data_IF_762061867221
#
_entry.id   IF_762061867221
#
_cell.length_a   1.000
_cell.length_b   1.000
_cell.length_c   1.000
_cell.angle_alpha   90.00
_cell.angle_beta   90.00
_cell.angle_gamma   90.00
#
_symmetry.space_group_name_H-M   'P 1'
#
loop_
_entity.id
_entity.type
_entity.pdbx_description
1 polymer ?
#
# COMPACT_ATOMS: atom_id res chain seq x y z
N UNK A 1 32.78 10.39 15.61
CA UNK A 1 33.64 9.66 15.77
C UNK A 1 32.32 8.35 15.95
N UNK A 2 32.31 7.21 15.66
CA UNK A 2 33.03 6.60 14.33
C UNK A 2 32.08 6.47 13.31
N UNK A 3 32.78 7.56 12.25
CA UNK A 3 32.64 6.46 10.59
C UNK A 3 33.29 5.23 10.63
N UNK A 4 32.18 4.63 10.34
CA UNK A 4 32.41 2.56 9.56
C UNK A 4 32.50 2.78 8.16
N UNK A 5 33.73 3.26 7.98
CA UNK A 5 33.94 2.86 6.27
C UNK A 5 33.83 1.26 6.22
N UNK A 6 32.89 1.40 4.87
CA UNK A 6 32.64 0.61 4.11
C UNK A 6 33.58 0.25 3.25
N UNK A 7 35.10 -0.27 3.85
CA UNK A 7 35.87 -0.41 3.11
C UNK A 7 35.59 -2.08 2.50
N UNK A 8 35.49 -2.50 1.54
CA UNK A 8 34.77 -3.62 0.77
C UNK A 8 33.79 -4.05 0.86
N UNK A 9 33.57 -4.52 -0.43
CA UNK A 9 32.26 -5.49 -0.85
C UNK A 9 32.64 -6.82 -0.85
N UNK A 10 33.41 -7.12 -0.23
CA UNK A 10 34.02 -8.41 -0.10
C UNK A 10 33.14 -8.66 1.30
N UNK A 11 31.83 -9.41 1.37
CA UNK A 11 31.13 -10.25 2.46
C UNK A 11 29.89 -10.01 2.34
N UNK A 12 29.64 -9.08 1.30
CA UNK A 12 28.04 -9.37 0.83
C UNK A 12 27.25 -10.13 0.91
N UNK A 13 28.22 -11.31 -0.21
CA UNK A 13 27.85 -12.63 -1.10
C UNK A 13 27.24 -13.62 0.67
N UNK A 14 28.07 -13.18 1.73
CA UNK A 14 27.60 -14.20 2.65
C UNK A 14 26.62 -14.21 3.65
N UNK A 15 25.90 -13.15 3.83
CA UNK A 15 25.01 -12.36 3.93
C UNK A 15 23.53 -13.49 3.57
N UNK A 16 22.64 -13.95 4.25
CA UNK A 16 21.86 -14.81 3.60
C UNK A 16 20.20 -13.35 3.28
N UNK A 17 20.22 -12.46 3.83
CA UNK A 17 19.50 -11.30 3.21
C UNK A 17 19.72 -10.60 1.42
N UNK A 18 20.78 -11.20 1.19
CA UNK A 18 21.41 -10.00 0.32
C UNK A 18 20.80 -11.83 -0.94
N UNK A 19 21.83 -12.71 -0.03
CA UNK A 19 21.06 -13.97 -1.26
C UNK A 19 19.95 -14.31 -1.83
N UNK A 20 19.07 -14.26 -1.19
CA UNK A 20 17.39 -14.31 -1.16
C UNK A 20 16.77 -13.14 -1.81
N UNK A 21 17.09 -11.45 -1.83
CA UNK A 21 16.52 -10.82 -2.12
C UNK A 21 15.66 -10.67 -3.48
N UNK A 22 16.61 -11.47 -4.79
CA UNK A 22 15.33 -11.91 -5.45
C UNK A 22 14.37 -12.41 -5.46
N UNK A 23 14.36 -13.84 -4.63
CA UNK A 23 12.74 -14.11 -4.29
C UNK A 23 12.08 -13.37 -3.79
N UNK A 24 12.64 -13.05 -3.11
CA UNK A 24 11.44 -11.93 -1.96
C UNK A 24 10.97 -10.52 -2.94
N UNK A 25 11.83 -10.19 -3.98
CA UNK A 25 11.57 -9.45 -5.13
C UNK A 25 9.89 -9.64 -5.63
N UNK A 26 10.39 -10.82 -6.15
CA UNK A 26 8.60 -11.60 -6.62
C UNK A 26 7.65 -11.51 -5.82
N UNK A 27 8.05 -11.87 -4.63
CA UNK A 27 7.21 -13.05 -4.26
C UNK A 27 6.22 -11.40 -3.30
N UNK A 28 6.98 -10.41 -2.62
CA UNK A 28 6.51 -9.42 -3.01
C UNK A 28 5.76 -8.50 -3.77
N UNK A 29 6.19 -8.24 -4.89
CA UNK A 29 5.77 -7.73 -6.17
C UNK A 29 4.21 -8.24 -6.59
N UNK A 30 3.98 -10.05 -6.31
CA UNK A 30 2.93 -10.87 -5.95
C UNK A 30 1.66 -10.24 -5.55
N UNK A 31 2.22 -10.38 -3.94
CA UNK A 31 1.44 -9.71 -3.07
C UNK A 31 0.96 -8.60 -2.99
N UNK A 32 2.05 -7.29 -3.27
CA UNK A 32 1.40 -6.12 -3.71
C UNK A 32 0.61 -6.10 -5.14
N UNK A 33 0.82 -6.66 -6.46
CA UNK A 33 -0.47 -6.54 -6.83
C UNK A 33 -1.91 -7.19 -6.90
N UNK A 34 -1.94 -8.27 -6.18
CA UNK A 34 -3.25 -8.51 -5.61
C UNK A 34 -3.90 -8.07 -4.70
N UNK A 35 -2.64 -7.58 -3.85
CA UNK A 35 -3.54 -7.01 -2.66
C UNK A 35 -3.90 -5.53 -3.47
N UNK A 36 -3.32 -5.03 -4.06
CA UNK A 36 -3.58 -3.61 -4.44
C UNK A 36 -4.84 -3.93 -6.00
N UNK A 37 -4.98 -4.71 -6.29
CA UNK A 37 -5.59 -4.90 -7.43
C UNK A 37 -7.02 -5.50 -6.96
N UNK A 38 -6.80 -6.43 -5.48
CA UNK A 38 -8.99 -6.77 -4.94
C UNK A 38 -8.89 -5.16 -3.98
N UNK A 39 -8.00 -4.77 -3.84
CA UNK A 39 -8.10 -2.86 -3.17
C UNK A 39 -9.21 -2.21 -4.10
N UNK A 40 -8.22 -1.85 -5.83
CA UNK A 40 -9.30 -1.55 -6.05
C UNK A 40 -10.47 -1.88 -6.80
N UNK A 41 -10.49 -3.32 -7.14
CA UNK A 41 -11.77 -3.70 -7.46
C UNK A 41 -12.85 -3.30 -6.43
N UNK A 42 -12.88 -4.01 -4.87
CA UNK A 42 -13.42 -3.92 -3.63
C UNK A 42 -13.79 -1.72 -3.72
N UNK A 43 -13.28 -0.83 -4.34
CA UNK A 43 -12.95 0.14 -4.28
C UNK A 43 -14.39 0.94 -5.59
N UNK A 44 -14.22 0.41 -6.71
CA UNK A 44 -14.76 0.42 -8.06
C UNK A 44 -15.68 -0.51 -7.58
N UNK A 45 -16.25 -1.74 -7.39
CA UNK A 45 -17.58 -2.21 -6.40
C UNK A 45 -18.07 -1.04 -5.46
N UNK A 46 -17.35 -0.20 -4.78
CA UNK A 46 -18.53 0.33 -3.72
C UNK A 46 -18.74 1.77 -4.05
N UNK A 47 -17.64 2.36 -5.13
CA UNK A 47 -18.16 3.59 -6.11
C UNK A 47 -19.26 3.07 -6.82
N UNK A 48 -19.69 2.18 -6.95
CA UNK A 48 -20.62 1.67 -8.58
C UNK A 48 -22.28 1.52 -7.36
N UNK A 49 -21.97 1.09 -6.46
CA UNK A 49 -22.89 0.53 -5.37
C UNK A 49 -23.60 1.89 -4.96
N UNK A 50 -22.14 2.70 -4.31
CA UNK A 50 -23.05 4.45 -3.64
C UNK A 50 -23.42 4.66 -5.09
N UNK A 51 -23.42 4.64 -6.26
CA UNK A 51 -24.29 5.51 -7.50
C UNK A 51 -25.27 5.12 -7.04
N UNK A 52 -25.89 3.61 -6.87
CA UNK A 52 -27.07 3.29 -6.99
C UNK A 52 -28.17 3.02 -5.75
N UNK A 53 -27.19 3.63 -4.58
CA UNK A 53 -27.94 3.42 -3.24
C UNK A 53 -27.23 3.93 -2.71
N UNK A 54 -26.99 5.34 -2.07
CA UNK A 54 -26.30 6.51 -1.36
C UNK A 54 -26.25 6.13 0.02
N UNK A 55 -25.76 5.90 0.81
CA UNK A 55 -25.50 5.59 2.23
C UNK A 55 -26.06 4.37 2.58
N UNK A 56 -25.65 3.40 2.00
CA UNK A 56 -25.93 1.88 2.22
C UNK A 56 -24.30 1.59 3.05
N UNK A 57 -24.57 0.80 3.62
CA UNK A 57 -23.47 -0.23 4.73
C UNK A 57 -22.61 -0.88 3.95
N UNK A 58 -22.57 -1.18 2.43
CA UNK A 58 -21.74 -1.78 1.95
C UNK A 58 -20.85 -0.51 1.32
N UNK A 59 -20.91 0.69 1.54
CA UNK A 59 -19.57 1.85 1.07
C UNK A 59 -18.60 1.88 2.51
N UNK A 60 -19.13 1.94 4.09
CA UNK A 60 -18.28 1.71 4.86
C UNK A 60 -17.29 0.12 4.96
N UNK A 61 -18.25 -0.92 4.51
CA UNK A 61 -17.58 -2.42 4.71
C UNK A 61 -16.37 -2.45 3.69
N UNK A 62 -16.96 -1.86 2.39
CA UNK A 62 -15.67 -2.45 0.75
C UNK A 62 -15.05 -0.92 1.15
N UNK A 63 -15.38 0.53 1.40
CA UNK A 63 -14.65 1.51 1.33
C UNK A 63 -13.37 1.31 2.74
N UNK A 64 -13.73 0.97 3.59
CA UNK A 64 -12.85 0.67 4.69
C UNK A 64 -11.77 -0.77 4.33
N UNK A 65 -12.49 -1.81 3.60
CA UNK A 65 -11.40 -2.92 2.91
C UNK A 65 -10.51 -2.71 2.18
N UNK A 66 -11.00 -1.59 1.26
CA UNK A 66 -10.14 -1.22 -0.36
C UNK A 66 -8.95 -0.34 0.39
N UNK A 67 -9.42 0.33 1.33
CA UNK A 67 -8.47 1.15 1.99
C UNK A 67 -7.33 0.46 2.58
N UNK A 68 -7.45 -0.22 3.54
CA UNK A 68 -6.62 -1.46 3.60
C UNK A 68 -5.28 -2.10 3.02
N UNK A 69 -6.25 -2.69 2.32
CA UNK A 69 -5.32 -3.78 0.97
C UNK A 69 -4.77 -2.60 0.05
N UNK A 70 -5.22 -1.45 -0.21
CA UNK A 70 -4.46 -0.26 -1.05
C UNK A 70 -3.13 0.14 -0.10
N UNK A 71 -2.99 0.81 1.21
CA UNK A 71 -2.28 0.77 2.43
C UNK A 71 -1.26 -0.29 2.47
N UNK A 72 -1.69 -1.74 2.48
CA UNK A 72 -1.00 -3.04 2.55
C UNK A 72 -0.05 -2.86 1.17
N UNK A 73 -0.60 -2.29 -0.11
CA UNK A 73 0.12 -2.70 -1.17
C UNK A 73 0.91 -1.48 -1.43
N UNK A 74 1.03 -0.66 -0.70
CA UNK A 74 1.86 0.82 -0.51
C UNK A 74 2.78 -0.26 0.26
N UNK A 75 2.97 -0.68 1.15
CA UNK A 75 3.62 -0.84 2.34
C UNK A 75 4.84 -1.69 1.82
N UNK A 76 3.90 -2.67 1.25
CA UNK A 76 4.52 -4.52 0.07
C UNK A 76 5.53 -3.61 -1.17
N UNK A 77 4.80 -2.76 -1.68
CA UNK A 77 5.90 -1.93 -2.77
C UNK A 77 7.00 -1.49 -2.27
N UNK A 78 6.98 -0.52 -0.74
CA UNK A 78 7.98 0.06 0.03
C UNK A 78 8.95 -0.75 0.41
N UNK A 79 8.50 -2.39 0.70
CA UNK A 79 9.55 -2.97 1.13
C UNK A 79 10.27 -3.75 -0.04
N UNK A 80 9.41 -4.10 -1.08
CA UNK A 80 9.89 -4.21 -2.60
C UNK A 80 11.04 -3.61 -2.95
N UNK A 81 11.17 -2.15 -3.01
CA UNK A 81 11.86 -1.34 -3.55
C UNK A 81 13.17 -1.46 -2.55
N UNK A 82 13.40 -1.84 -1.53
CA UNK A 82 14.15 -1.90 -0.70
C UNK A 82 14.98 -3.15 -1.20
N UNK A 83 13.96 -4.31 -1.49
CA UNK A 83 14.92 -5.46 -1.30
C UNK A 83 15.32 -5.96 -2.86
N UNK A 84 14.70 -4.99 -3.90
CA UNK A 84 14.94 -4.60 -5.31
C UNK A 84 16.59 -3.74 -4.90
N UNK A 85 16.91 -2.31 -4.24
CA UNK A 85 18.17 -2.07 -4.07
C UNK A 85 19.12 -3.36 -3.61
N UNK A 86 18.88 -4.25 -2.52
CA UNK A 86 19.62 -5.33 -2.08
C UNK A 86 20.05 -6.41 -3.11
N UNK A 87 18.94 -6.62 -3.80
CA UNK A 87 19.46 -7.32 -5.20
C UNK A 87 20.23 -6.45 -6.29
N UNK A 88 20.36 -5.48 -6.46
CA UNK A 88 21.06 -5.29 -7.35
C UNK A 88 22.69 -4.41 -6.55
N UNK A 89 22.48 -4.59 -5.80
CA UNK A 89 23.91 -4.31 -4.69
C UNK A 89 24.95 -5.51 -4.73
N UNK A 90 23.84 -6.80 -4.79
CA UNK A 90 24.75 -8.10 -5.15
C UNK A 90 24.79 -8.10 -6.50
N UNK A 91 24.77 -7.60 -7.60
CA UNK A 91 24.36 -8.12 -9.10
C UNK A 91 25.44 -7.23 -9.89
N UNK A 92 26.23 -6.23 -9.58
CA UNK A 92 26.78 -4.83 -9.61
C UNK A 92 28.36 -5.49 -9.48
N UNK A 93 29.01 -6.15 -10.69
CA UNK A 93 30.40 -5.59 -10.82
C UNK A 93 30.19 -4.08 -11.16
N UNK A 94 31.26 -3.56 -11.44
CA UNK A 94 31.30 -1.86 -11.59
C UNK A 94 31.00 -1.53 -13.05
N UNK A 95 29.84 -0.68 -12.88
CA UNK A 95 29.23 0.29 -14.58
C UNK A 95 30.04 1.57 -14.44
N UNK A 96 31.22 1.60 -14.63
CA UNK A 96 31.57 2.99 -14.96
C UNK A 96 31.50 3.99 -16.16
N UNK A 97 30.85 4.81 -16.36
CA UNK A 97 30.55 5.45 -17.28
C UNK A 97 30.27 5.16 -18.78
N UNK A 98 28.93 6.01 -19.59
CA UNK A 98 28.87 6.68 -20.40
C UNK A 98 28.19 7.84 -20.27
N UNK A 99 28.77 9.42 -20.52
CA UNK A 99 28.32 10.97 -20.97
C UNK A 99 27.39 10.45 -22.20
N UNK A 100 26.66 11.90 -22.46
CA UNK A 100 26.07 12.44 -23.82
C UNK A 100 25.48 11.86 -24.32
N UNK A 101 23.98 12.50 -24.03
CA UNK A 101 22.75 12.70 -25.25
C UNK A 101 22.23 14.15 -24.91
N UNK A 102 23.14 15.43 -25.23
CA UNK A 102 23.15 16.64 -25.27
C UNK A 102 22.93 17.24 -26.51
N UNK A 103 21.68 17.25 -27.55
CA UNK A 103 20.85 17.71 -28.77
C UNK A 103 20.35 17.24 -29.47
N UNK A 104 18.82 17.50 -29.14
CA UNK A 104 17.94 17.48 -30.03
C UNK A 104 16.46 18.34 -29.04
N UNK A 105 15.78 19.11 -29.63
CA UNK A 105 15.22 19.49 -30.77
C UNK A 105 14.88 20.82 -30.40
N UNK A 106 15.52 21.92 -31.12
CA UNK A 106 14.93 23.41 -31.17
C UNK A 106 13.67 23.41 -32.21
N UNK A 107 12.74 22.44 -32.33
CA UNK A 107 11.60 23.38 -32.82
C UNK A 107 10.35 22.17 -31.90
N UNK A 108 10.13 22.86 -31.30
CA UNK A 108 8.81 22.06 -30.58
C UNK A 108 7.52 23.68 -29.88
N UNK A 109 6.65 23.04 -30.47
CA UNK A 109 5.35 23.96 -30.57
C UNK A 109 5.42 24.81 -28.68
N UNK A 110 4.87 25.39 -28.86
CA UNK A 110 4.40 26.36 -27.13
C UNK A 110 3.89 25.18 -26.70
N UNK A 111 3.29 24.62 -26.82
CA UNK A 111 2.49 23.08 -25.85
C UNK A 111 3.88 22.23 -25.75
N UNK A 112 4.42 21.60 -26.66
CA UNK A 112 5.45 21.06 -26.27
C UNK A 112 6.40 21.87 -25.17
N UNK A 113 6.50 22.81 -25.54
CA UNK A 113 7.84 23.67 -24.52
C UNK A 113 6.76 23.97 -22.70
N UNK A 114 5.58 23.83 -22.73
CA UNK A 114 4.87 23.87 -21.60
C UNK A 114 5.15 22.01 -20.85
N UNK A 115 4.57 21.25 -21.81
CA UNK A 115 4.86 20.13 -21.33
C UNK A 115 5.92 19.92 -20.80
N UNK A 116 7.08 19.99 -21.69
CA UNK A 116 8.85 19.28 -21.61
C UNK A 116 9.11 20.61 -20.08
N UNK A 117 8.37 21.33 -19.99
CA UNK A 117 8.76 22.89 -18.70
C UNK A 117 7.86 21.73 -17.53
N UNK A 118 6.59 21.46 -17.51
CA UNK A 118 6.07 20.20 -16.28
C UNK A 118 7.00 19.40 -15.74
N UNK A 119 7.18 18.84 -17.33
CA UNK A 119 7.86 17.06 -17.35
C UNK A 119 8.98 17.60 -16.44
N UNK A 120 10.53 18.57 -16.71
CA UNK A 120 11.42 19.12 -16.25
C UNK A 120 11.06 19.05 -14.86
N UNK A 121 10.27 20.08 -14.55
CA UNK A 121 9.93 20.27 -13.20
C UNK A 121 9.45 19.27 -12.24
N UNK A 122 8.40 18.53 -12.96
CA UNK A 122 8.08 17.38 -12.05
C UNK A 122 9.04 16.09 -11.82
N UNK A 123 10.10 16.06 -12.95
CA UNK A 123 11.25 15.03 -13.13
C UNK A 123 12.01 16.00 -11.99
N UNK A 124 11.93 17.14 -12.18
CA UNK A 124 13.41 17.35 -10.90
C UNK A 124 12.57 16.97 -9.51
N UNK A 125 11.37 17.53 -8.92
CA UNK A 125 10.99 17.31 -8.01
C UNK A 125 10.81 16.10 -7.82
N UNK A 126 10.88 14.73 -8.60
CA UNK A 126 10.93 13.59 -8.71
C UNK A 126 11.77 13.22 -8.19
N UNK A 127 12.99 13.52 -8.75
CA UNK A 127 14.43 13.46 -7.91
C UNK A 127 14.83 13.66 -7.12
N UNK A 128 14.39 14.74 -6.49
CA UNK A 128 14.66 15.59 -5.16
C UNK A 128 14.06 14.72 -4.13
N UNK A 129 12.65 14.23 -4.37
CA UNK A 129 11.92 13.76 -3.11
C UNK A 129 11.55 11.89 -3.50
N UNK A 130 12.36 11.26 -4.40
CA UNK A 130 12.38 10.17 -4.62
C UNK A 130 11.28 9.61 -5.13
N UNK A 131 11.27 8.35 -6.14
CA UNK A 131 9.79 8.12 -6.57
C UNK A 131 9.07 7.43 -6.05
N UNK A 132 9.58 7.04 -5.25
CA UNK A 132 9.46 5.70 -4.34
C UNK A 132 8.94 6.60 -2.95
N UNK A 133 8.96 7.25 -2.77
CA UNK A 133 8.36 7.83 -1.54
C UNK A 133 7.13 9.18 -2.25
N UNK A 134 6.87 9.61 -3.41
CA UNK A 134 5.78 10.00 -4.09
C UNK A 134 4.65 9.02 -4.08
N UNK A 135 5.18 7.48 -4.50
CA UNK A 135 3.92 7.18 -4.67
C UNK A 135 3.65 6.86 -3.22
N UNK A 136 4.11 6.38 -2.42
CA UNK A 136 3.71 6.25 -0.81
C UNK A 136 2.61 6.74 -0.45
N UNK A 137 3.33 8.13 -0.54
CA UNK A 137 2.40 9.37 -0.42
C UNK A 137 0.95 9.45 -1.33
N UNK A 138 1.39 9.35 -2.18
CA UNK A 138 -0.18 9.26 -3.67
C UNK A 138 -1.22 7.77 -3.17
N UNK A 139 -0.20 6.54 -2.34
CA UNK A 139 -1.65 5.79 -1.50
C UNK A 139 -2.10 5.77 -0.69
N UNK A 140 -1.42 6.99 0.13
CA UNK A 140 -1.84 7.41 1.56
C UNK A 140 -2.97 8.26 0.97
N UNK A 141 -2.47 9.53 -0.01
CA UNK A 141 -3.65 10.40 -0.33
C UNK A 141 -4.93 9.40 -0.47
N UNK A 142 -4.79 8.92 -1.53
CA UNK A 142 -5.67 8.10 -2.26
C UNK A 142 -6.95 7.26 -1.04
N UNK A 143 -6.06 6.52 -0.17
CA UNK A 143 -6.71 6.28 1.36
C UNK A 143 -7.66 6.88 1.91
N UNK A 144 -6.90 8.40 2.20
CA UNK A 144 -7.54 8.96 2.86
C UNK A 144 -9.19 9.64 2.51
N UNK A 145 -8.70 9.69 0.71
CA UNK A 145 -9.97 10.48 -0.07
C UNK A 145 -10.87 9.24 0.17
N UNK A 146 -10.63 7.99 -0.05
CA UNK A 146 -11.60 7.31 0.22
C UNK A 146 -12.55 6.86 1.53
N UNK A 147 -11.47 7.33 2.77
CA UNK A 147 -11.80 7.11 3.70
C UNK A 147 -12.68 8.16 4.39
N UNK A 148 -12.87 9.45 3.90
CA UNK A 148 -13.25 10.87 4.06
C UNK A 148 -14.95 10.80 2.99
N UNK A 149 -14.32 9.75 1.84
CA UNK A 149 -15.64 9.99 0.81
C UNK A 149 -16.67 8.84 1.73
N UNK A 150 -16.41 7.63 2.26
CA UNK A 150 -17.67 7.10 2.64
C UNK A 150 -17.93 7.26 4.43
N UNK A 151 -17.07 8.09 4.86
CA UNK A 151 -17.14 8.19 6.55
C UNK A 151 -18.28 8.70 6.40
N UNK A 152 -19.48 8.06 7.10
CA UNK A 152 -20.80 8.62 7.57
C UNK A 152 -21.19 7.80 9.00
N UNK A 153 -21.62 8.22 9.83
CA UNK A 153 -21.99 7.79 11.39
C UNK A 153 -23.42 7.94 11.14
N UNK A 154 -24.04 8.33 10.23
CA UNK A 154 -25.68 8.43 10.41
C UNK A 154 -26.29 7.38 9.59
N UNK A 155 -25.51 6.14 9.40
CA UNK A 155 -25.78 4.96 8.23
C UNK A 155 -27.39 4.39 9.40
N UNK A 156 -27.77 3.81 8.45
CA UNK A 156 -29.37 3.74 9.45
C UNK A 156 -28.57 2.00 9.05
N UNK A 157 -29.68 0.95 10.26
CA UNK A 157 -29.62 -0.39 9.92
C UNK A 157 -30.21 -1.22 8.70
N UNK A 158 -29.55 -2.23 7.82
CA UNK A 158 -29.77 -2.47 6.75
C UNK A 158 -30.33 -3.88 7.07
N UNK A 159 -31.12 -4.78 5.72
CA UNK A 159 -31.13 -6.18 5.86
C UNK A 159 -30.32 -6.76 4.68
N UNK A 160 -29.66 -7.10 4.62
CA UNK A 160 -28.45 -7.56 3.80
C UNK A 160 -28.04 -9.03 4.03
N UNK A 161 -29.24 -9.84 4.54
CA UNK A 161 -29.23 -11.39 4.90
C UNK A 161 -28.20 -11.99 4.02
N UNK A 162 -29.00 -12.53 2.88
CA UNK A 162 -27.78 -13.51 1.51
C UNK A 162 -26.64 -12.39 1.41
N UNK A 163 -27.16 -11.40 0.60
CA UNK A 163 -25.83 -10.62 -0.08
C UNK A 163 -25.07 -10.23 1.04
N UNK A 164 -24.94 -10.34 2.38
CA UNK A 164 -24.21 -10.02 3.61
C UNK A 164 -23.35 -10.98 3.58
N UNK A 165 -24.04 -12.69 4.15
CA UNK A 165 -23.45 -13.82 4.14
C UNK A 165 -22.36 -13.60 2.88
N UNK A 166 -22.79 -13.93 1.45
CA UNK A 166 -21.83 -14.28 0.62
C UNK A 166 -20.66 -13.02 0.70
N UNK A 167 -20.53 -12.03 0.72
CA UNK A 167 -19.44 -11.03 0.53
C UNK A 167 -18.95 -10.64 2.22
N UNK A 168 -19.50 -11.08 3.39
CA UNK A 168 -18.67 -12.22 4.79
C UNK A 168 -17.97 -12.91 4.70
N UNK A 169 -18.38 -13.86 3.79
CA UNK A 169 -17.53 -15.12 3.58
C UNK A 169 -16.81 -14.77 2.79
N UNK A 170 -16.44 -14.04 1.70
CA UNK A 170 -15.35 -14.22 0.73
C UNK A 170 -14.53 -13.05 1.85
N UNK A 171 -14.81 -11.83 2.66
CA UNK A 171 -13.79 -11.12 3.32
C UNK A 171 -12.92 -12.12 4.22
N UNK A 172 -13.76 -13.29 4.98
CA UNK A 172 -13.14 -13.96 5.68
C UNK A 172 -12.63 -15.21 5.04
N UNK A 173 -12.09 -15.40 3.46
CA UNK A 173 -11.76 -16.18 2.86
C UNK A 173 -10.23 -15.26 2.55
N UNK A 174 -10.51 -14.38 2.64
CA UNK A 174 -9.11 -12.97 2.32
C UNK A 174 -8.90 -12.72 3.30
N UNK A 175 -9.45 -12.64 4.46
CA UNK A 175 -8.67 -12.61 5.63
C UNK A 175 -7.90 -13.86 6.39
N UNK A 176 -8.44 -15.05 5.93
CA UNK A 176 -7.49 -16.14 6.24
C UNK A 176 -6.41 -16.63 5.56
N UNK A 177 -6.63 -16.28 3.71
CA UNK A 177 -5.22 -15.57 3.10
C UNK A 177 -4.03 -14.97 3.83
N UNK A 178 -4.13 -13.69 4.22
CA UNK A 178 -3.57 -12.78 4.80
C UNK A 178 -3.34 -13.29 6.05
N UNK A 179 -3.62 -14.62 7.00
CA UNK A 179 -3.54 -15.03 8.44
C UNK A 179 -2.22 -15.81 7.91
N UNK A 180 -2.24 -16.69 6.97
CA UNK A 180 -1.20 -17.30 6.06
C UNK A 180 0.00 -16.47 5.99
N UNK A 181 -0.51 -15.35 5.04
CA UNK A 181 0.62 -14.32 5.17
C UNK A 181 1.64 -14.04 6.18
N UNK A 182 0.72 -13.58 7.17
CA UNK A 182 1.19 -12.83 8.52
C UNK A 182 1.90 -14.24 9.21
N UNK A 183 1.52 -15.11 9.30
CA UNK A 183 2.45 -15.88 9.90
C UNK A 183 3.67 -16.67 9.51
N UNK A 184 3.67 -16.47 7.84
CA UNK A 184 4.86 -16.45 7.87
C UNK A 184 5.50 -15.46 7.80
N UNK A 185 5.43 -14.09 7.61
CA UNK A 185 6.36 -12.67 7.58
C UNK A 185 6.50 -13.44 9.37
N UNK A 186 6.20 -13.61 10.11
CA UNK A 186 5.99 -13.36 11.69
C UNK A 186 7.10 -14.16 11.98
N UNK A 187 7.27 -15.30 11.32
CA UNK A 187 8.09 -16.63 10.98
C UNK A 187 9.28 -15.93 10.54
N UNK A 188 9.83 -15.55 9.83
CA UNK A 188 11.05 -15.33 9.16
C UNK A 188 11.99 -14.43 10.18
N UNK A 189 13.61 -14.82 10.19
CA UNK A 189 14.53 -14.76 11.06
C UNK A 189 14.74 -12.74 10.50
N UNK A 190 15.15 -12.12 11.50
CA UNK A 190 15.38 -10.97 11.47
C UNK A 190 16.52 -10.62 10.45
N UNK A 191 17.89 -11.62 10.59
CA UNK A 191 18.87 -11.97 9.90
C UNK A 191 18.90 -12.08 8.32
N UNK A 192 17.39 -12.24 7.71
CA UNK A 192 17.29 -12.25 6.45
C UNK A 192 16.39 -11.38 6.07
N UNK A 193 15.21 -10.90 6.44
CA UNK A 193 14.25 -10.06 5.93
C UNK A 193 13.90 -8.63 7.62
N UNK A 194 14.71 -7.65 7.18
CA UNK A 194 14.52 -6.67 8.64
C UNK A 194 12.95 -6.17 8.43
N UNK A 195 12.09 -6.36 7.59
CA UNK A 195 10.92 -5.55 6.92
C UNK A 195 10.03 -6.17 7.36
N UNK A 196 9.89 -7.70 7.70
CA UNK A 196 8.80 -8.68 7.97
C UNK A 196 7.99 -8.29 8.98
N UNK A 197 9.03 -7.78 10.23
CA UNK A 197 7.89 -7.43 11.24
C UNK A 197 7.00 -6.37 10.98
N UNK A 198 7.30 -5.14 9.99
CA UNK A 198 6.43 -3.89 10.32
C UNK A 198 5.20 -4.75 8.93
N UNK A 199 5.87 -5.36 7.73
CA UNK A 199 5.09 -5.41 6.94
C UNK A 199 3.79 -7.35 7.83
N UNK A 200 4.26 -7.19 8.87
CA UNK A 200 3.34 -8.43 9.69
C UNK A 200 2.31 -7.61 10.27
N UNK A 201 2.60 -6.58 10.78
CA UNK A 201 1.80 -5.34 11.35
C UNK A 201 1.11 -4.52 10.34
N UNK A 202 1.15 -4.69 9.61
CA UNK A 202 0.41 -3.68 8.26
C UNK A 202 -0.25 -4.85 7.97
N UNK A 203 -0.25 -6.03 8.02
CA UNK A 203 -1.38 -7.57 7.62
C UNK A 203 -2.12 -7.88 8.49
N UNK A 204 -1.33 -7.54 9.69
CA UNK A 204 -2.60 -7.46 10.59
C UNK A 204 -3.28 -6.40 10.96
N UNK A 205 -3.19 -5.14 10.76
CA UNK A 205 -4.28 -4.49 10.28
C UNK A 205 -5.05 -4.50 9.48
N UNK A 206 -4.88 -4.96 8.12
CA UNK A 206 -5.59 -5.26 7.21
C UNK A 206 -6.66 -6.25 7.52
N UNK A 207 -5.79 -7.65 7.82
CA UNK A 207 -6.66 -8.51 8.87
C UNK A 207 -7.96 -8.18 9.88
N UNK A 208 -7.52 -7.20 10.83
CA UNK A 208 -8.81 -6.75 11.68
C UNK A 208 -9.81 -5.93 10.98
N UNK A 209 -9.50 -5.36 9.96
CA UNK A 209 -10.26 -4.52 8.75
C UNK A 209 -11.38 -5.33 8.49
N UNK A 210 -10.83 -6.46 7.54
CA UNK A 210 -11.75 -7.45 6.92
C UNK A 210 -12.09 -8.65 8.38
N UNK A 211 -12.14 -8.91 9.14
CA UNK A 211 -12.78 -9.37 9.86
C UNK A 211 -13.88 -8.60 10.65
N UNK A 212 -13.53 -7.57 10.94
CA UNK A 212 -14.84 -6.74 11.37
C UNK A 212 -15.69 -6.26 10.18
N UNK A 213 -15.23 -6.30 9.14
CA UNK A 213 -15.91 -6.30 7.81
C UNK A 213 -16.92 -6.79 7.83
N UNK A 214 -16.45 -8.23 8.00
CA UNK A 214 -17.27 -9.56 8.27
C UNK A 214 -18.17 -9.81 8.57
N UNK A 215 -17.96 -9.40 10.20
CA UNK A 215 -18.57 -9.22 11.50
C UNK A 215 -20.03 -8.67 11.11
N UNK A 216 -19.38 -7.06 10.69
CA UNK A 216 -20.63 -6.08 10.51
C UNK A 216 -21.71 -6.52 9.31
N UNK A 217 -21.22 -7.39 8.42
CA UNK A 217 -21.93 -8.03 7.54
C UNK A 217 -22.88 -9.09 7.82
N UNK A 218 -22.76 -10.04 8.92
CA UNK A 218 -23.28 -11.14 8.81
C UNK A 218 -24.39 -10.30 9.99
N UNK A 219 -24.20 -9.59 11.00
CA UNK A 219 -24.58 -9.38 12.03
C UNK A 219 -25.32 -8.01 11.54
N UNK A 220 -25.70 -7.39 10.17
CA UNK A 220 -26.26 -6.60 9.78
C UNK A 220 -28.22 -6.60 9.98
N UNK A 221 -28.83 -5.75 10.30
CA UNK A 221 -30.04 -6.12 10.52
C UNK A 221 -30.88 -4.88 10.80
N UNK A 222 -32.27 -4.48 10.17
CA UNK A 222 -32.88 -3.01 10.38
C UNK A 222 -32.39 -2.59 11.71
N UNK A 223 -32.86 -3.76 12.88
CA UNK A 223 -32.87 -3.51 14.17
C UNK A 223 -31.72 -3.16 15.17
N UNK A 224 -30.42 -3.04 14.38
CA UNK A 224 -29.52 -3.38 14.95
C UNK A 224 -28.32 -2.22 14.12
N UNK A 225 -28.36 -0.62 14.76
CA UNK A 225 -27.80 -0.12 14.35
C UNK A 225 -26.03 -0.18 14.57
N UNK A 226 -25.62 -0.97 15.49
CA UNK A 226 -24.21 -1.03 15.78
C UNK A 226 -23.09 -1.50 14.68
N UNK A 227 -23.54 -2.28 13.49
CA UNK A 227 -22.71 -3.20 12.62
C UNK A 227 -22.48 -2.07 11.76
N UNK A 228 -23.31 -1.09 11.40
CA UNK A 228 -23.35 -0.18 10.33
C UNK A 228 -21.79 1.27 11.23
N UNK A 229 -22.73 1.57 12.15
CA UNK A 229 -21.67 2.26 13.37
C UNK A 229 -20.09 1.80 13.52
N UNK A 230 -19.38 0.79 13.73
CA UNK A 230 -18.21 -0.35 13.71
C UNK A 230 -18.09 0.05 12.54
N UNK A 231 -18.54 -0.69 11.52
CA UNK A 231 -18.34 -0.29 9.96
C UNK A 231 -17.51 0.56 9.71
N UNK A 232 -17.83 1.76 10.23
CA UNK A 232 -17.09 3.66 9.63
C UNK A 232 -16.27 3.39 10.68
N UNK A 233 -16.31 3.02 12.10
CA UNK A 233 -15.28 3.59 12.87
C UNK A 233 -14.07 2.59 12.73
N UNK A 234 -14.15 1.55 12.32
CA UNK A 234 -13.09 0.62 11.66
C UNK A 234 -11.97 1.58 10.79
N UNK A 235 -12.80 1.79 10.17
CA UNK A 235 -11.77 3.11 9.31
C UNK A 235 -10.60 3.48 9.93
N UNK A 236 -10.89 4.31 11.38
CA UNK A 236 -10.48 5.11 11.86
C UNK A 236 -8.52 4.01 11.57
N UNK A 237 -8.48 2.89 11.77
CA UNK A 237 -7.32 1.86 11.65
C UNK A 237 -6.13 2.00 10.58
N UNK A 238 -7.06 2.02 9.29
CA UNK A 238 -6.57 2.30 7.97
C UNK A 238 -6.64 4.17 8.14
N UNK A 239 -7.22 5.03 8.21
CA UNK A 239 -6.75 6.45 8.66
C UNK A 239 -5.65 6.64 9.12
N UNK A 240 -5.32 5.99 10.41
CA UNK A 240 -3.84 6.24 11.16
C UNK A 240 -2.73 5.61 10.41
N UNK A 241 -2.99 4.73 10.03
CA UNK A 241 -1.46 4.10 8.66
C UNK A 241 -1.59 5.18 7.54
N UNK A 242 -2.28 5.35 6.76
CA UNK A 242 -2.53 6.13 5.90
C UNK A 242 -2.16 7.90 6.29
N UNK A 243 -1.98 8.35 8.08
CA UNK A 243 -1.39 9.60 8.42
C UNK A 243 0.30 9.63 8.61
N UNK A 244 0.61 8.08 8.83
CA UNK A 244 2.30 7.86 9.31
C UNK A 244 2.53 7.83 8.00
N UNK A 245 2.49 6.89 6.99
CA UNK A 245 2.84 6.74 5.57
C UNK A 245 2.99 8.59 5.19
N UNK A 246 1.89 9.15 5.41
CA UNK A 246 2.13 10.46 4.94
C UNK A 246 3.62 11.43 5.59
N UNK A 247 3.07 11.11 6.95
CA UNK A 247 4.66 11.69 7.91
C UNK A 247 5.88 11.50 7.26
N UNK A 248 5.91 10.23 7.29
CA UNK A 248 7.32 9.12 6.80
C UNK A 248 7.45 9.44 5.49
N UNK A 249 6.56 10.03 4.65
CA UNK A 249 6.75 10.42 3.34
C UNK A 249 7.34 12.24 3.23
N UNK A 250 6.72 13.13 3.98
CA UNK A 250 7.33 14.64 4.49
C UNK A 250 8.71 14.15 4.72
N UNK A 251 8.80 13.32 6.30
CA UNK A 251 10.08 13.83 6.70
C UNK A 251 10.96 13.11 5.94
N UNK A 252 11.19 12.42 4.95
CA UNK A 252 11.89 11.95 4.26
C UNK A 252 12.56 12.72 3.06
N UNK A 253 11.34 13.93 2.74
CA UNK A 253 11.67 14.84 1.91
C UNK A 253 12.57 15.93 2.54
N UNK A 254 12.81 15.77 4.07
CA UNK A 254 13.76 16.67 4.92
C UNK A 254 14.90 16.21 5.38
N UNK A 255 14.63 15.16 5.11
CA UNK A 255 16.09 13.74 5.45
C UNK A 255 17.08 13.64 4.42
N UNK A 256 17.78 14.01 3.52
CA UNK A 256 18.84 13.86 2.74
C UNK A 256 19.63 13.07 2.96
#
# INVERSE_FOLDING_TARGET
MMRVDLGEHDGLEGLPRFQMAVQQVRRLGRLMYVSGGVGAFGLLLALSIDLFSPGSLWMAVLGNASAALILLAAGLQSARHVAMWRARALAAPVAADSPATAQALDETGWYERLLTRLSDSGESLVRHIGSSTLWLAGWAVLALIVIRAFWNLTLSGSDLSTSGNLVGSILLLLAFGLLVIERQLSSEPEGQSPEAGALAQLVRMTLIVLLVGALCLFFSSADRIWPARLAVLIGLLPLGVALEFLLRAVLSVFSP
#
